data_IF_649663444146
#
_entry.id   IF_649663444146
#
_cell.length_a   1.000
_cell.length_b   1.000
_cell.length_c   1.000
_cell.angle_alpha   90.00
_cell.angle_beta   90.00
_cell.angle_gamma   90.00
#
_symmetry.space_group_name_H-M   'P 1'
#
loop_
_entity.id
_entity.type
_entity.pdbx_description
1 polymer ?
#
# COMPACT_ATOMS: atom_id res chain seq x y z
N UNK A 1 15.03 -38.18 -1.17
CA UNK A 1 15.42 -37.92 -1.96
C UNK A 1 15.71 -36.76 -2.00
N UNK A 2 15.91 -37.99 -1.48
CA UNK A 2 15.98 -37.20 -1.57
C UNK A 2 16.13 -36.47 -1.26
N UNK A 3 15.95 -37.15 -1.54
CA UNK A 3 15.73 -37.02 -1.27
C UNK A 3 15.56 -36.05 -1.10
N UNK A 4 15.58 -36.13 -0.63
CA UNK A 4 15.06 -34.97 -0.55
C UNK A 4 14.86 -34.56 -0.40
N UNK A 5 15.14 -35.64 -0.50
CA UNK A 5 14.63 -34.53 -0.14
C UNK A 5 14.73 -34.43 0.10
N UNK A 6 14.46 -34.26 -0.11
CA UNK A 6 14.19 -33.33 0.19
C UNK A 6 13.87 -33.42 0.47
N UNK A 7 12.91 -33.66 0.30
CA UNK A 7 13.07 -32.47 0.61
C UNK A 7 12.85 -31.41 -0.10
N UNK A 8 12.89 -32.29 0.42
CA UNK A 8 12.05 -31.60 0.39
C UNK A 8 11.94 -30.26 0.70
N UNK A 9 11.68 -30.52 0.57
CA UNK A 9 11.75 -30.29 1.01
C UNK A 9 11.39 -29.58 1.01
N UNK A 10 10.71 -28.96 0.48
CA UNK A 10 10.60 -28.72 0.96
C UNK A 10 10.36 -27.75 1.21
N UNK A 11 9.46 -28.53 0.88
CA UNK A 11 9.60 -27.06 0.78
C UNK A 11 9.34 -27.01 1.50
N UNK A 12 8.38 -26.91 1.13
CA UNK A 12 8.24 -26.11 1.60
C UNK A 12 8.08 -25.35 1.46
N UNK A 13 7.41 -25.87 1.01
CA UNK A 13 7.64 -24.69 1.33
C UNK A 13 7.15 -24.28 1.18
N UNK A 14 6.91 -23.70 0.90
CA UNK A 14 5.91 -22.95 0.99
C UNK A 14 5.52 -22.56 1.36
N UNK A 15 5.68 -22.91 1.31
CA UNK A 15 5.15 -22.13 1.50
C UNK A 15 4.92 -21.50 1.57
N UNK A 16 4.97 -21.10 1.95
CA UNK A 16 4.70 -20.67 1.89
C UNK A 16 4.39 -20.05 2.24
N UNK A 17 4.01 -19.88 1.97
CA UNK A 17 4.00 -19.37 2.28
C UNK A 17 4.04 -18.53 2.62
N UNK A 18 3.41 -18.75 2.29
CA UNK A 18 4.01 -17.68 2.09
C UNK A 18 3.87 -17.02 2.55
N UNK A 19 3.23 -16.88 2.97
CA UNK A 19 3.60 -15.64 4.04
C UNK A 19 4.89 -15.14 3.74
N UNK A 20 5.39 -13.71 3.80
CA UNK A 20 6.83 -12.88 3.52
C UNK A 20 6.95 -13.32 2.10
N UNK A 21 6.55 -13.53 0.84
CA UNK A 21 6.80 -13.55 -0.35
C UNK A 21 5.95 -12.49 -1.16
N UNK A 22 6.06 -11.47 -0.65
CA UNK A 22 5.94 -10.03 -0.78
C UNK A 22 6.58 -9.19 -0.53
N UNK A 23 6.85 -8.07 -1.47
CA UNK A 23 7.34 -6.87 -1.24
C UNK A 23 6.35 -5.58 -0.56
N UNK A 24 6.72 -4.69 0.29
CA UNK A 24 6.18 -3.43 0.65
C UNK A 24 6.67 -2.09 0.19
N UNK A 25 5.46 -1.28 -0.45
CA UNK A 25 5.73 -0.12 -0.62
C UNK A 25 5.20 0.99 -0.12
N UNK A 26 5.48 2.36 -0.34
CA UNK A 26 4.65 2.91 0.42
C UNK A 26 4.63 4.44 -0.73
N UNK A 27 3.86 4.92 -1.10
CA UNK A 27 4.02 6.17 -2.24
C UNK A 27 2.65 6.44 -2.77
N UNK A 28 2.96 7.61 -3.46
CA UNK A 28 1.24 7.95 -4.32
C UNK A 28 1.03 7.34 -5.43
N UNK A 29 0.08 7.18 -5.78
CA UNK A 29 -0.66 5.98 -7.15
C UNK A 29 -1.13 6.73 -8.22
N UNK A 30 -1.19 5.70 -9.02
CA UNK A 30 -2.21 6.13 -10.52
C UNK A 30 -2.82 4.90 -10.85
N UNK A 31 -3.81 4.71 -11.59
CA UNK A 31 -4.29 3.58 -11.60
C UNK A 31 -4.77 3.64 -13.58
N UNK A 32 -4.55 3.39 -14.15
CA UNK A 32 -5.11 2.72 -15.27
C UNK A 32 -5.18 1.50 -15.98
N UNK A 33 -6.51 1.24 -15.87
CA UNK A 33 -7.22 -0.02 -16.55
C UNK A 33 -6.87 -0.72 -15.24
N UNK A 34 -6.09 -2.13 -15.59
CA UNK A 34 -5.54 -3.18 -14.11
C UNK A 34 -4.39 -2.56 -13.95
N UNK A 35 -3.75 -2.13 -14.51
CA UNK A 35 -2.40 -1.34 -14.07
C UNK A 35 -2.01 -0.51 -12.93
N UNK A 36 -1.53 -0.76 -11.83
CA UNK A 36 -0.97 0.45 -10.62
C UNK A 36 0.53 1.00 -11.28
N UNK A 37 0.62 2.20 -10.78
CA UNK A 37 1.53 2.93 -11.14
C UNK A 37 2.01 3.55 -9.78
N UNK A 38 3.15 3.36 -9.22
CA UNK A 38 3.42 3.84 -7.84
C UNK A 38 4.74 4.88 -7.69
N UNK A 39 4.82 6.03 -7.08
CA UNK A 39 5.81 6.94 -6.87
C UNK A 39 6.27 6.40 -5.24
N UNK A 40 7.15 5.71 -5.21
CA UNK A 40 7.43 5.19 -3.43
C UNK A 40 7.88 6.43 -3.06
N UNK A 41 7.84 6.55 -1.92
CA UNK A 41 8.61 7.86 -0.59
C UNK A 41 8.77 6.59 0.65
N UNK A 42 9.51 7.51 1.12
CA UNK A 42 9.64 7.26 2.45
C UNK A 42 8.48 7.62 3.66
N UNK A 43 7.83 6.60 4.04
CA UNK A 43 7.10 7.49 4.95
C UNK A 43 7.22 7.85 6.56
N UNK A 44 7.77 8.84 7.08
CA UNK A 44 8.74 8.56 8.47
C UNK A 44 7.62 9.39 9.45
N UNK A 45 7.34 8.78 10.21
CA UNK A 45 6.49 9.09 11.71
C UNK A 45 7.79 9.24 12.66
N UNK A 46 7.56 9.62 13.85
CA UNK A 46 7.94 10.03 15.09
C UNK A 46 8.77 8.98 15.50
N UNK A 47 8.19 7.96 15.20
CA UNK A 47 9.39 6.89 15.86
C UNK A 47 10.37 6.10 15.42
N UNK A 48 10.64 7.33 13.94
CA UNK A 48 11.47 6.78 13.28
C UNK A 48 12.40 7.69 13.50
N UNK A 49 13.56 7.41 14.37
CA UNK A 49 14.78 8.08 15.25
C UNK A 49 15.88 8.67 13.79
N UNK A 50 15.98 6.96 13.01
CA UNK A 50 16.96 7.21 12.15
C UNK A 50 16.69 8.07 11.33
N UNK A 51 15.72 7.81 10.65
CA UNK A 51 15.83 8.68 9.76
C UNK A 51 15.42 10.13 9.99
N UNK A 52 14.79 10.81 11.43
CA UNK A 52 14.68 11.70 11.71
C UNK A 52 16.29 12.53 11.97
N UNK A 53 16.85 12.13 12.43
CA UNK A 53 18.31 12.35 12.73
C UNK A 53 19.12 12.22 11.30
N UNK A 54 18.69 11.22 10.49
CA UNK A 54 19.65 11.86 9.29
C UNK A 54 18.91 13.27 8.52
N UNK A 55 18.08 13.14 8.77
CA UNK A 55 17.70 14.16 7.61
C UNK A 55 17.17 15.62 8.07
N UNK A 56 17.68 15.41 10.09
CA UNK A 56 17.20 16.60 10.46
C UNK A 56 16.26 17.15 10.41
N UNK A 57 15.36 16.30 11.12
CA UNK A 57 14.00 16.60 10.83
C UNK A 57 13.40 17.41 12.24
N UNK A 58 12.94 18.55 11.90
CA UNK A 58 12.76 19.63 13.16
C UNK A 58 10.56 19.13 13.35
N UNK A 59 10.27 19.80 14.32
CA UNK A 59 8.96 19.37 14.45
C UNK A 59 8.17 20.40 13.92
N UNK A 60 8.99 21.59 13.31
CA UNK A 60 8.15 22.33 12.21
C UNK A 60 8.28 21.53 10.71
N UNK A 61 8.99 20.66 10.68
CA UNK A 61 8.76 19.87 9.19
C UNK A 61 7.77 18.73 9.40
N UNK A 62 7.24 18.07 10.48
CA UNK A 62 6.51 17.17 10.60
C UNK A 62 5.30 17.68 11.73
N UNK A 63 4.56 18.39 11.12
CA UNK A 63 3.76 19.49 11.84
C UNK A 63 2.49 18.64 12.21
N UNK A 64 2.41 16.99 11.47
CA UNK A 64 1.56 16.07 11.47
C UNK A 64 1.88 14.78 11.96
N UNK A 65 2.62 15.10 12.45
CA UNK A 65 3.82 13.85 13.10
C UNK A 65 4.34 12.89 12.36
N UNK A 66 4.44 13.36 10.97
CA UNK A 66 4.90 12.50 9.66
C UNK A 66 5.93 13.45 8.91
N UNK A 67 6.42 12.91 8.00
CA UNK A 67 7.33 13.61 7.13
C UNK A 67 7.55 12.64 6.00
N UNK A 68 7.34 12.89 4.71
CA UNK A 68 7.28 12.04 3.26
C UNK A 68 8.47 12.41 2.56
N UNK A 69 9.44 11.66 2.45
CA UNK A 69 10.39 11.91 1.62
C UNK A 69 10.51 11.50 0.42
N UNK A 70 10.39 12.15 -0.78
CA UNK A 70 9.74 11.88 -1.63
C UNK A 70 11.29 11.81 -2.78
N UNK A 71 12.55 10.80 -3.10
CA UNK A 71 13.67 11.20 -3.61
C UNK A 71 13.57 10.66 -5.28
N UNK A 72 12.38 10.21 -5.75
CA UNK A 72 12.50 10.23 -7.49
C UNK A 72 10.82 9.88 -8.19
N UNK A 73 11.36 10.71 -9.36
CA UNK A 73 9.42 10.75 -9.80
C UNK A 73 9.82 9.41 -11.19
N UNK A 74 10.50 8.55 -10.65
CA UNK A 74 10.76 7.12 -11.17
C UNK A 74 9.15 6.27 -10.67
N UNK A 75 8.43 5.89 -11.60
CA UNK A 75 7.45 5.13 -11.52
C UNK A 75 7.19 3.31 -11.58
N UNK A 76 7.16 2.99 -10.47
CA UNK A 76 6.88 1.52 -10.58
C UNK A 76 5.85 1.16 -11.23
N UNK A 77 5.87 -0.14 -11.91
CA UNK A 77 4.46 -0.97 -12.68
C UNK A 77 4.35 -2.14 -11.87
N UNK A 78 2.75 -2.34 -11.49
CA UNK A 78 2.29 -3.45 -10.85
C UNK A 78 1.00 -3.76 -11.49
N UNK A 79 0.17 -4.90 -11.68
CA UNK A 79 -0.42 -5.60 -11.73
C UNK A 79 -1.69 -5.78 -10.90
N UNK A 80 -3.42 -5.29 -11.03
CA UNK A 80 -4.21 -5.31 -10.47
C UNK A 80 -4.96 -6.64 -10.73
N UNK A 81 -5.93 -7.43 -10.13
CA UNK A 81 -6.64 -8.37 -10.49
C UNK A 81 -8.07 -8.81 -9.37
N UNK A 82 -8.32 -9.63 -9.70
CA UNK A 82 -9.84 -9.71 -8.79
C UNK A 82 -9.54 -9.99 -7.88
N UNK A 83 -7.96 -10.17 -6.98
CA UNK A 83 -7.93 -11.18 -5.70
C UNK A 83 -7.25 -9.69 -5.03
N UNK A 84 -7.19 -7.95 -5.87
CA UNK A 84 -6.40 -7.44 -5.03
C UNK A 84 -7.52 -6.52 -4.03
N UNK A 85 -7.31 -6.99 -3.14
CA UNK A 85 -8.04 -5.95 -1.63
C UNK A 85 -7.30 -4.65 -1.50
N UNK A 86 -8.24 -3.91 -1.23
CA UNK A 86 -8.42 -2.18 -1.22
C UNK A 86 -8.93 -2.30 0.17
N UNK A 87 -8.24 -1.36 1.14
CA UNK A 87 -8.54 -0.87 2.70
C UNK A 87 -8.41 0.29 2.56
N UNK A 88 -9.34 1.08 3.02
CA UNK A 88 -9.49 2.64 3.15
C UNK A 88 -10.62 3.47 4.39
N UNK A 89 -10.48 4.04 4.55
CA UNK A 89 -11.09 4.67 5.60
C UNK A 89 -12.78 5.41 4.94
N UNK A 90 -13.58 5.07 5.34
CA UNK A 90 -15.09 5.54 4.79
C UNK A 90 -15.35 6.71 5.77
N UNK A 91 -14.55 7.54 5.84
CA UNK A 91 -15.59 8.55 6.50
C UNK A 91 -16.62 9.73 6.25
N UNK A 92 -16.97 9.29 4.46
CA UNK A 92 -18.49 9.90 4.55
C UNK A 92 -19.51 8.56 4.50
N UNK A 93 -19.24 7.58 5.16
CA UNK A 93 -20.20 6.79 5.39
C UNK A 93 -20.65 6.34 4.45
N UNK A 94 -20.06 5.97 3.10
CA UNK A 94 -20.65 5.86 1.51
C UNK A 94 -20.82 4.66 1.55
N UNK A 95 -19.79 3.71 2.16
CA UNK A 95 -19.82 2.42 2.54
C UNK A 95 -20.11 1.16 3.47
N UNK A 96 -19.91 1.88 4.36
CA UNK A 96 -19.83 0.95 5.91
C UNK A 96 -20.73 1.91 6.56
N UNK A 97 -21.70 1.62 7.39
CA UNK A 97 -22.72 2.26 8.31
C UNK A 97 -21.93 2.98 9.20
N UNK A 98 -22.98 4.32 9.71
CA UNK A 98 -22.52 5.04 10.57
C UNK A 98 -22.32 5.20 11.39
N UNK A 99 -22.99 4.36 11.72
CA UNK A 99 -22.46 3.83 13.47
C UNK A 99 -20.91 3.00 13.64
N UNK A 100 -20.51 2.28 12.31
CA UNK A 100 -19.34 1.79 12.95
C UNK A 100 -18.00 2.53 12.99
N UNK A 101 -17.46 2.01 14.16
CA UNK A 101 -16.65 3.02 14.78
C UNK A 101 -14.74 3.01 14.31
N UNK A 102 -14.58 2.00 13.51
CA UNK A 102 -13.46 2.24 12.69
C UNK A 102 -13.15 2.64 11.65
N UNK A 103 -14.54 2.75 10.57
CA UNK A 103 -14.80 3.34 9.52
C UNK A 103 -13.60 2.54 8.50
N UNK A 104 -13.56 1.34 8.58
CA UNK A 104 -12.39 0.59 7.77
C UNK A 104 -13.42 -0.43 6.65
N UNK A 105 -13.20 0.13 5.41
CA UNK A 105 -13.63 -0.53 4.43
C UNK A 105 -12.37 -1.22 3.68
N UNK A 106 -12.96 -2.90 3.47
CA UNK A 106 -12.09 -3.81 2.92
C UNK A 106 -13.25 -4.00 1.51
N UNK A 107 -12.42 -4.16 0.12
CA UNK A 107 -13.30 -4.60 -0.84
C UNK A 107 -12.26 -5.16 -1.89
N UNK A 108 -12.81 -6.05 -2.48
CA UNK A 108 -12.05 -6.44 -3.83
C UNK A 108 -12.31 -5.70 -5.14
N UNK A 109 -13.36 -4.80 -5.02
CA UNK A 109 -14.01 -4.09 -6.30
C UNK A 109 -13.05 -2.90 -6.67
N UNK A 110 -12.52 -2.73 -7.44
CA UNK A 110 -11.34 -1.91 -7.70
C UNK A 110 -12.44 -0.27 -8.11
N UNK A 111 -13.57 -0.67 -8.68
CA UNK A 111 -14.57 0.66 -8.52
C UNK A 111 -14.66 0.90 -7.71
N UNK A 112 -15.15 0.75 -6.34
CA UNK A 112 -15.31 1.05 -5.05
C UNK A 112 -14.61 1.80 -4.52
N UNK A 113 -12.96 1.53 -5.05
CA UNK A 113 -11.76 2.26 -4.59
C UNK A 113 -11.66 3.18 -5.28
N UNK A 114 -11.59 3.47 -6.72
CA UNK A 114 -11.80 5.06 -7.48
C UNK A 114 -12.73 5.60 -7.55
N UNK A 115 -14.28 5.23 -7.16
CA UNK A 115 -14.78 6.44 -7.03
C UNK A 115 -14.46 7.35 -5.26
N UNK A 116 -14.02 6.20 -4.54
CA UNK A 116 -13.39 6.86 -3.33
C UNK A 116 -12.03 8.42 -3.60
N UNK A 117 -11.67 7.99 -4.34
CA UNK A 117 -10.12 8.21 -4.43
C UNK A 117 -9.47 8.90 -5.92
N UNK A 118 -10.32 8.52 -7.04
CA UNK A 118 -10.31 9.00 -8.19
C UNK A 118 -10.91 9.68 -8.66
N UNK A 119 -10.93 11.31 -7.75
CA UNK A 119 -12.20 12.08 -7.57
C UNK A 119 -12.74 12.64 -8.97
N UNK A 120 -11.32 13.23 -10.28
CA UNK A 120 -11.66 13.78 -11.07
C UNK A 120 -11.98 12.58 -12.38
N UNK A 121 -11.53 11.46 -12.58
CA UNK A 121 -11.53 10.37 -12.99
C UNK A 121 -10.50 10.35 -13.93
N UNK A 122 -9.28 11.18 -13.61
CA UNK A 122 -8.28 11.01 -14.57
C UNK A 122 -7.26 9.45 -14.40
N UNK A 123 -7.81 8.63 -12.92
CA UNK A 123 -6.68 7.94 -12.85
C UNK A 123 -5.56 8.05 -11.55
N UNK A 124 -4.98 9.66 -11.39
CA UNK A 124 -4.08 9.95 -10.65
C UNK A 124 -4.64 10.35 -9.23
N UNK A 125 -4.64 9.76 -8.38
CA UNK A 125 -5.29 9.65 -7.09
C UNK A 125 -4.99 10.59 -5.85
N UNK A 126 -3.75 11.19 -6.56
CA UNK A 126 -3.62 12.70 -5.90
C UNK A 126 -2.35 12.36 -4.94
N UNK A 127 -2.57 13.25 -3.28
CA UNK A 127 -1.69 13.01 -2.84
C UNK A 127 -2.17 12.28 -1.26
N UNK A 128 -2.68 11.21 -1.53
CA UNK A 128 -2.95 10.06 -0.84
C UNK A 128 -1.73 9.10 -0.64
N UNK A 129 -1.70 8.97 0.72
CA UNK A 129 -0.50 8.16 0.65
C UNK A 129 -1.04 6.64 0.93
N UNK A 130 -0.37 5.62 0.62
CA UNK A 130 -1.11 4.30 0.30
C UNK A 130 0.49 3.07 0.65
N UNK A 131 -0.05 2.10 1.08
CA UNK A 131 0.65 1.17 1.25
C UNK A 131 0.20 -0.31 0.63
N UNK A 132 1.41 -0.85 -0.44
CA UNK A 132 0.96 -1.79 -1.50
C UNK A 132 1.92 -2.66 -1.10
N UNK A 133 1.36 -4.26 -1.24
CA UNK A 133 1.58 -5.08 -0.95
C UNK A 133 2.00 -5.82 -2.35
N UNK A 134 2.96 -6.49 -2.45
CA UNK A 134 3.13 -6.44 -4.17
C UNK A 134 4.23 -8.09 -4.07
N UNK A 135 3.56 -9.27 -4.86
CA UNK A 135 4.03 -10.38 -5.21
C UNK A 135 5.38 -9.99 -5.86
N UNK A 136 6.18 -11.11 -5.53
CA UNK A 136 7.77 -10.93 -6.74
C UNK A 136 7.44 -10.69 -7.92
N UNK A 137 6.45 -11.40 -8.66
CA UNK A 137 5.68 -11.55 -9.98
C UNK A 137 4.92 -10.31 -10.31
N UNK A 138 4.89 -9.49 -9.79
CA UNK A 138 4.59 -8.07 -9.63
C UNK A 138 2.73 -7.79 -9.72
N UNK A 139 2.17 -8.80 -9.23
CA UNK A 139 0.62 -9.05 -8.63
C UNK A 139 0.48 -8.13 -7.39
N UNK A 140 -0.22 -7.15 -7.38
CA UNK A 140 -0.35 -6.48 -6.35
C UNK A 140 -1.54 -7.89 -5.18
N UNK A 141 -1.27 -7.60 -3.79
CA UNK A 141 -2.39 -8.62 -3.01
C UNK A 141 -3.07 -7.67 -2.08
N UNK A 142 -2.65 -6.30 -1.82
CA UNK A 142 -3.57 -4.98 -1.38
C UNK A 142 -2.62 -3.39 -1.54
N UNK A 143 -3.63 -2.76 -1.22
CA UNK A 143 -3.37 -1.05 -1.29
C UNK A 143 -3.71 -0.79 -0.38
N UNK A 144 -3.54 -0.25 0.90
CA UNK A 144 -3.91 0.40 1.86
C UNK A 144 -4.14 1.72 2.05
N UNK A 145 -4.83 2.65 2.27
CA UNK A 145 -4.28 4.07 2.66
C UNK A 145 -3.95 4.32 3.82
N UNK A 146 -2.92 4.77 3.94
CA UNK A 146 -2.02 5.33 5.08
C UNK A 146 -3.47 6.46 5.93
N UNK A 147 -3.67 6.29 6.86
CA UNK A 147 -4.37 7.59 7.60
C UNK A 147 -3.80 8.42 8.34
N UNK A 148 -3.55 9.74 7.95
CA UNK A 148 -3.31 10.70 8.75
C UNK A 148 -4.35 11.24 9.57
N UNK A 149 -4.10 11.73 10.64
CA UNK A 149 -4.92 12.59 11.10
C UNK A 149 -4.92 14.10 10.97
#
# INVERSE_FOLDING_TARGET
>A
MFLFGLVGCQNEEKEQTSSGAYDLYEGYISVKGNQLFVNDFEFIDLSEQYWINKLELTTEDMPNGYYIYDTSDELMTFSLNNETRYNFYDVGAQFVPEDDTDRLYTTTNLNDFLEKFDIDGSGDLGKTPFRIQVLEDGRVISISEIFIN
#
